data_IF_522938719968
#
_entry.id   IF_522938719968
#
_cell.length_a   1.000
_cell.length_b   1.000
_cell.length_c   1.000
_cell.angle_alpha   90.00
_cell.angle_beta   90.00
_cell.angle_gamma   90.00
#
_symmetry.space_group_name_H-M   'P 1'
#
loop_
_entity.id
_entity.type
_entity.pdbx_description
1 polymer ?
#
# COMPACT_ATOMS: atom_id res chain seq x y z
N UNK A 1 -16.41 -2.63 -18.07
CA UNK A 1 -15.46 -1.75 -17.43
C UNK A 1 -15.46 -1.63 -16.07
N UNK A 2 -16.13 -2.07 -14.99
CA UNK A 2 -16.18 -1.43 -13.11
C UNK A 2 -16.17 -3.33 -12.90
N UNK A 3 -15.64 -4.32 -13.80
CA UNK A 3 -14.71 -5.55 -13.54
C UNK A 3 -13.51 -5.35 -13.46
N UNK A 4 -13.12 -4.65 -14.43
CA UNK A 4 -11.85 -4.02 -14.95
C UNK A 4 -10.88 -2.83 -13.91
N UNK A 5 -11.99 -2.28 -13.61
CA UNK A 5 -11.11 -0.95 -12.40
C UNK A 5 -10.95 -1.78 -11.34
N UNK A 6 -12.25 -2.25 -10.62
CA UNK A 6 -12.22 -3.16 -9.28
C UNK A 6 -10.57 -4.07 -9.51
N UNK A 7 -10.64 -4.94 -10.38
CA UNK A 7 -9.30 -5.94 -10.54
C UNK A 7 -7.87 -4.87 -10.81
N UNK A 8 -8.28 -3.74 -11.12
CA UNK A 8 -6.68 -2.78 -11.02
C UNK A 8 -6.49 -2.21 -9.62
N UNK A 9 -7.58 -2.17 -9.30
CA UNK A 9 -7.45 -1.52 -7.58
C UNK A 9 -6.92 -2.97 -6.70
N UNK A 10 -7.44 -3.83 -6.76
CA UNK A 10 -7.30 -5.44 -5.97
C UNK A 10 -5.45 -5.21 -6.49
N UNK A 11 -4.97 -5.15 -7.52
CA UNK A 11 -3.90 -4.92 -7.80
C UNK A 11 -2.70 -4.40 -7.34
N UNK A 12 -3.44 -3.11 -7.31
CA UNK A 12 -2.67 -1.73 -6.70
C UNK A 12 -2.47 -2.11 -5.05
N UNK A 13 -3.75 -2.58 -4.73
CA UNK A 13 -4.00 -2.94 -3.33
C UNK A 13 -2.56 -3.41 -2.75
N UNK A 14 -2.56 -4.63 -3.31
CA UNK A 14 -1.82 -6.12 -3.43
C UNK A 14 -0.50 -5.53 -3.23
N UNK A 15 0.13 -5.24 -4.01
CA UNK A 15 1.27 -4.51 -4.43
C UNK A 15 2.11 -3.68 -3.55
N UNK A 16 0.94 -2.61 -3.04
CA UNK A 16 1.37 -1.51 -2.40
C UNK A 16 1.25 -2.46 -1.13
N UNK A 17 0.99 -3.32 -0.58
CA UNK A 17 0.73 -4.08 0.36
C UNK A 17 2.35 -4.93 0.53
N UNK A 18 2.27 -5.56 -0.14
CA UNK A 18 3.53 -6.62 -0.35
C UNK A 18 5.04 -5.36 -0.43
N UNK A 19 4.84 -4.14 -1.45
CA UNK A 19 5.65 -3.12 -1.40
C UNK A 19 6.08 -2.38 -0.16
N UNK A 20 5.29 -2.37 0.72
CA UNK A 20 5.37 -1.61 1.79
C UNK A 20 6.11 -2.88 3.22
N UNK A 21 5.28 -3.96 2.63
CA UNK A 21 5.70 -5.27 4.02
C UNK A 21 7.40 -5.58 3.71
N UNK A 22 8.12 -5.46 2.15
CA UNK A 22 9.16 -5.63 1.57
C UNK A 22 10.13 -4.69 2.27
N UNK A 23 9.89 -3.46 1.85
CA UNK A 23 10.50 -2.16 2.48
C UNK A 23 10.75 -2.11 3.84
N UNK A 24 10.19 -2.17 4.54
CA UNK A 24 9.97 -1.99 5.99
C UNK A 24 11.10 -3.29 6.18
N UNK A 25 10.61 -4.58 6.19
CA UNK A 25 11.95 -5.74 6.40
C UNK A 25 13.56 -5.19 5.49
N UNK A 26 13.68 -4.36 4.67
CA UNK A 26 14.56 -3.71 3.85
C UNK A 26 15.10 -3.19 4.56
N UNK A 27 14.62 -2.05 5.46
CA UNK A 27 14.67 -1.03 6.20
C UNK A 27 15.46 -1.57 7.76
N UNK A 28 14.86 -2.96 7.78
CA UNK A 28 15.55 -3.57 9.21
C UNK A 28 14.36 -3.32 10.06
N UNK A 29 12.85 -3.08 9.67
CA UNK A 29 12.09 -2.89 10.65
C UNK A 29 11.16 -4.29 10.65
N UNK A 30 10.41 -4.75 11.86
CA UNK A 30 10.01 -6.00 12.08
C UNK A 30 8.54 -5.52 11.42
N UNK A 31 8.18 -6.97 10.78
CA UNK A 31 6.30 -7.13 10.64
C UNK A 31 5.51 -6.54 11.79
N UNK A 32 4.71 -5.62 11.10
CA UNK A 32 3.57 -5.28 12.67
C UNK A 32 3.29 -6.40 12.83
N UNK A 33 3.42 -6.94 14.12
CA UNK A 33 2.55 -7.66 14.76
C UNK A 33 1.55 -7.44 15.56
N UNK A 34 0.28 -7.93 16.26
CA UNK A 34 -0.85 -7.66 17.35
C UNK A 34 0.37 -6.27 18.66
N UNK A 35 -0.17 -5.51 18.11
CA UNK A 35 0.63 -4.34 19.61
C UNK A 35 -0.10 -4.90 20.72
N UNK A 36 1.32 -5.21 21.50
CA UNK A 36 1.34 -4.84 22.99
C UNK A 36 1.63 -3.92 23.78
N UNK A 37 2.65 -3.22 23.45
CA UNK A 37 3.19 -1.89 23.59
C UNK A 37 3.66 -1.01 22.62
N UNK A 38 3.97 0.77 23.12
CA UNK A 38 3.62 2.25 22.15
C UNK A 38 4.52 1.84 21.32
N UNK A 39 5.98 0.73 21.36
CA UNK A 39 6.51 0.75 20.07
C UNK A 39 5.79 -0.19 18.98
N UNK A 40 5.32 -0.96 19.27
CA UNK A 40 4.43 -1.83 18.52
C UNK A 40 3.30 -0.90 17.53
N UNK A 41 2.27 -0.21 18.22
CA UNK A 41 1.74 0.85 17.29
C UNK A 41 2.49 1.60 17.15
N UNK A 42 3.58 2.00 16.79
CA UNK A 42 4.31 3.36 15.94
C UNK A 42 4.79 2.23 15.13
N UNK A 43 5.24 1.19 14.85
CA UNK A 43 5.51 0.35 13.63
C UNK A 43 4.53 0.02 13.01
N UNK A 44 3.48 -0.52 13.35
CA UNK A 44 1.85 -0.32 12.71
C UNK A 44 1.75 0.75 11.91
N UNK A 45 1.76 1.57 12.29
CA UNK A 45 1.59 3.23 12.12
C UNK A 45 2.20 3.56 11.09
N UNK A 46 4.00 2.77 10.97
CA UNK A 46 4.80 3.40 9.42
C UNK A 46 4.66 2.16 8.70
N UNK A 47 4.11 0.89 8.60
CA UNK A 47 3.28 -0.06 7.88
C UNK A 47 2.44 1.21 7.14
N UNK A 48 1.23 1.54 7.99
CA UNK A 48 -0.31 1.98 7.48
C UNK A 48 0.56 3.12 6.37
N UNK A 49 0.84 4.09 7.26
CA UNK A 49 2.00 5.19 6.18
C UNK A 49 2.75 4.86 4.91
N UNK A 50 3.34 4.11 5.34
CA UNK A 50 4.12 3.31 4.29
C UNK A 50 3.42 2.90 2.59
N UNK A 51 2.41 2.17 3.36
CA UNK A 51 1.34 1.29 2.52
C UNK A 51 0.67 2.54 2.12
N UNK A 52 0.12 3.82 2.21
CA UNK A 52 -0.63 5.14 1.78
C UNK A 52 0.37 5.64 0.78
N UNK A 53 1.74 5.48 1.31
CA UNK A 53 2.38 6.31 0.03
C UNK A 53 2.50 5.48 -1.22
N UNK A 54 3.22 4.46 -0.93
CA UNK A 54 3.34 3.59 -2.08
C UNK A 54 1.78 3.20 -3.15
N UNK A 55 0.86 3.11 -2.25
CA UNK A 55 -0.39 3.74 -3.07
C UNK A 55 -0.84 4.34 -3.91
N UNK A 56 -0.73 6.01 -2.99
CA UNK A 56 -0.69 7.18 -4.17
C UNK A 56 0.00 6.94 -4.88
N UNK A 57 1.09 6.36 -4.74
CA UNK A 57 2.56 6.86 -6.01
C UNK A 57 1.87 5.53 -7.61
N UNK A 58 1.44 4.55 -6.97
CA UNK A 58 1.12 3.74 -7.96
C UNK A 58 -0.36 4.26 -8.57
N UNK A 59 -1.17 4.44 -7.73
CA UNK A 59 -2.64 5.87 -8.57
C UNK A 59 -2.07 6.46 -9.19
N UNK A 60 -1.24 8.01 -8.93
CA UNK A 60 -0.30 8.95 -9.42
C UNK A 60 0.15 8.15 -11.22
N UNK A 61 1.16 6.97 -10.50
CA UNK A 61 1.60 6.40 -12.63
C UNK A 61 0.67 5.80 -12.88
N UNK A 62 -0.58 5.31 -12.52
CA UNK A 62 -2.19 5.18 -13.42
C UNK A 62 -2.80 6.05 -14.09
N UNK A 63 -3.05 7.28 -13.71
CA UNK A 63 -3.45 8.58 -13.88
C UNK A 63 -2.48 9.06 -14.77
N UNK A 64 -1.45 9.39 -14.38
CA UNK A 64 -0.18 9.58 -15.45
C UNK A 64 -0.23 8.86 -16.86
N UNK A 65 -0.39 7.43 -16.46
CA UNK A 65 -0.65 6.71 -18.31
C UNK A 65 -1.58 6.91 -18.70
N UNK A 66 -3.01 7.45 -17.92
CA UNK A 66 -4.54 7.73 -18.79
C UNK A 66 -5.40 6.97 -18.17
N UNK A 67 -4.90 5.78 -17.59
CA UNK A 67 -5.85 4.66 -16.89
C UNK A 67 -6.30 5.66 -15.13
N UNK A 68 -7.27 6.01 -15.28
CA UNK A 68 -8.88 5.81 -14.56
C UNK A 68 -9.60 5.40 -13.44
N UNK A 69 -9.00 4.68 -12.90
CA UNK A 69 -9.65 3.28 -12.03
C UNK A 69 -10.94 3.68 -11.47
N UNK A 70 -10.83 5.05 -10.91
CA UNK A 70 -12.01 5.86 -10.24
C UNK A 70 -13.23 6.28 -11.19
N UNK A 71 -12.56 6.26 -12.09
CA UNK A 71 -14.14 6.64 -13.41
C UNK A 71 -14.67 5.03 -13.00
N UNK A 72 -15.79 4.98 -12.06
CA UNK A 72 -16.84 3.58 -12.30
C UNK A 72 -17.82 3.77 -12.94
#
# INVERSE_FOLDING_TARGET
MLFLNILILLLVFITASLGSAWLMKRLGYEVPHFPQNREDYLIVLMKLLLFAIIALLMFALLLLSGLNPLQL
#
